data_IF_157019797798
#
_entry.id   IF_157019797798
#
_cell.length_a   1.000
_cell.length_b   1.000
_cell.length_c   1.000
_cell.angle_alpha   90.00
_cell.angle_beta   90.00
_cell.angle_gamma   90.00
#
_symmetry.space_group_name_H-M   'P 1'
#
loop_
_entity.id
_entity.type
_entity.pdbx_description
1 polymer ?
#
# COMPACT_ATOMS: atom_id res chain seq x y z
N UNK A 1 27.59 30.99 -12.62
CA UNK A 1 28.04 30.16 -12.82
C UNK A 1 26.70 29.79 -11.40
N UNK A 2 25.66 28.88 -12.31
CA UNK A 2 24.66 28.09 -11.13
C UNK A 2 25.33 27.42 -10.80
N UNK A 3 24.41 27.32 -9.56
CA UNK A 3 24.53 26.55 -8.19
C UNK A 3 23.41 25.47 -8.17
N UNK A 4 23.82 24.24 -9.01
CA UNK A 4 22.80 23.34 -8.82
C UNK A 4 22.68 22.96 -7.53
N UNK A 5 21.67 22.88 -6.61
CA UNK A 5 21.67 22.28 -5.28
C UNK A 5 21.96 20.88 -5.21
N UNK A 6 23.52 19.93 -5.11
CA UNK A 6 23.18 18.68 -4.95
C UNK A 6 21.83 17.80 -4.73
N UNK A 7 20.76 17.87 -4.62
CA UNK A 7 19.95 17.35 -3.96
C UNK A 7 19.86 16.28 -5.48
N UNK A 8 20.96 14.47 -4.34
CA UNK A 8 20.41 13.55 -5.45
C UNK A 8 19.01 13.24 -5.08
N UNK A 9 18.38 12.95 -6.35
CA UNK A 9 17.04 12.37 -6.70
C UNK A 9 17.38 10.92 -6.74
N UNK A 10 16.92 9.97 -5.87
CA UNK A 10 16.40 8.69 -6.16
C UNK A 10 16.21 8.17 -7.25
N UNK A 11 16.87 6.94 -7.80
CA UNK A 11 16.78 6.15 -8.65
C UNK A 11 15.19 5.87 -8.94
N UNK A 12 14.54 5.43 -9.45
CA UNK A 12 12.69 4.92 -9.51
C UNK A 12 13.43 3.32 -8.60
N UNK A 13 13.82 2.28 -8.98
CA UNK A 13 14.45 1.36 -8.43
C UNK A 13 14.85 1.19 -6.84
N UNK A 14 15.09 2.91 -6.47
CA UNK A 14 15.54 3.12 -4.85
C UNK A 14 14.39 3.30 -4.20
N UNK A 15 13.29 3.84 -5.04
CA UNK A 15 12.44 4.27 -4.62
C UNK A 15 11.15 3.29 -4.14
N UNK A 16 11.57 2.65 -5.61
CA UNK A 16 10.37 1.30 -5.63
C UNK A 16 10.54 0.07 -3.95
N UNK A 17 12.06 -0.01 -4.02
CA UNK A 17 12.44 -0.92 -3.02
C UNK A 17 12.22 -0.42 -1.47
N UNK A 18 11.84 1.04 -1.37
CA UNK A 18 12.16 2.01 -0.44
C UNK A 18 10.35 1.65 -0.29
N UNK A 19 9.61 1.28 -0.82
CA UNK A 19 8.15 1.68 -1.08
C UNK A 19 7.40 0.04 -0.85
N UNK A 20 8.65 -0.78 -1.08
CA UNK A 20 8.06 -2.17 -0.78
C UNK A 20 8.48 -2.51 0.86
N UNK A 21 9.59 -1.88 1.05
CA UNK A 21 10.18 -2.16 2.35
C UNK A 21 9.32 -1.26 3.68
N UNK A 22 8.36 -0.23 3.20
CA UNK A 22 8.17 0.66 3.93
C UNK A 22 6.40 -0.20 3.91
N UNK A 23 5.68 -0.81 3.17
CA UNK A 23 4.58 -1.06 3.09
C UNK A 23 4.56 -2.43 4.11
N UNK A 24 5.60 -3.48 4.08
CA UNK A 24 5.83 -4.61 4.87
C UNK A 24 5.60 -4.41 6.30
N UNK A 25 6.19 -3.00 6.80
CA UNK A 25 5.78 -2.96 8.02
C UNK A 25 4.92 -2.43 8.54
N UNK A 26 4.35 -1.46 7.40
CA UNK A 26 2.83 -1.41 7.44
C UNK A 26 1.81 -2.14 7.94
N UNK A 27 1.91 -3.27 6.84
CA UNK A 27 1.23 -4.49 7.03
C UNK A 27 1.36 -5.30 8.11
N UNK A 28 2.78 -5.65 8.44
CA UNK A 28 2.74 -6.30 9.63
C UNK A 28 2.28 -5.90 10.80
N UNK A 29 2.06 -4.19 10.61
CA UNK A 29 1.04 -3.72 12.25
C UNK A 29 -0.17 -3.60 11.71
N UNK A 30 -0.39 -3.43 10.43
CA UNK A 30 -1.65 -3.76 10.84
C UNK A 30 -2.57 -5.17 10.95
N UNK A 31 -2.04 -6.46 10.59
CA UNK A 31 -2.16 -7.42 10.70
C UNK A 31 -2.32 -7.95 12.76
N UNK A 32 -0.80 -7.23 13.11
CA UNK A 32 -1.05 -7.44 14.69
C UNK A 32 -2.05 -6.59 15.51
N UNK A 33 -2.90 -5.47 14.62
CA UNK A 33 -4.13 -4.85 15.23
C UNK A 33 -5.07 -5.58 15.38
N UNK A 34 -5.43 -6.22 13.96
CA UNK A 34 -6.48 -7.36 13.54
C UNK A 34 -6.62 -8.68 14.27
N UNK A 35 -5.20 -9.10 14.63
CA UNK A 35 -5.29 -10.16 15.74
C UNK A 35 -6.60 -10.23 16.54
N UNK A 36 -7.33 -11.54 16.52
CA UNK A 36 -8.24 -12.00 17.70
C UNK A 36 -9.53 -10.37 17.41
N UNK A 37 -9.38 -9.54 16.65
CA UNK A 37 -10.49 -8.94 15.98
C UNK A 37 -11.64 -9.08 15.67
N UNK A 38 -12.54 -8.54 15.11
CA UNK A 38 -13.73 -8.97 14.39
C UNK A 38 -13.47 -7.93 13.42
N UNK A 39 -13.75 -8.76 12.04
CA UNK A 39 -13.15 -7.63 10.84
C UNK A 39 -14.18 -7.82 10.24
N UNK A 40 -14.75 -6.88 9.52
CA UNK A 40 -15.30 -6.59 8.27
C UNK A 40 -14.66 -6.66 6.96
N UNK A 41 -15.37 -7.73 6.12
CA UNK A 41 -14.24 -7.50 4.45
C UNK A 41 -15.70 -7.29 3.75
N UNK A 42 -15.58 -6.11 2.42
CA UNK A 42 -16.32 -6.11 1.64
C UNK A 42 -15.48 -6.15 -0.10
N UNK A 43 -15.67 -7.22 -1.23
CA UNK A 43 -15.11 -7.08 -2.03
C UNK A 43 -15.80 -6.98 -2.99
N UNK A 44 -15.18 -5.41 -3.92
CA UNK A 44 -15.79 -5.58 -4.96
C UNK A 44 -15.17 -5.50 -6.13
N UNK A 45 -15.98 -6.58 -7.33
CA UNK A 45 -15.49 -7.40 -8.61
C UNK A 45 -15.63 -6.29 -9.54
N UNK A 46 -14.62 -5.88 -10.60
CA UNK A 46 -14.70 -5.12 -11.04
C UNK A 46 -13.82 -5.39 -12.70
N UNK A 47 -13.95 -4.74 -13.91
CA UNK A 47 -13.33 -5.27 -14.99
C UNK A 47 -12.88 -3.36 -15.22
N UNK A 48 -11.64 -3.36 -15.38
CA UNK A 48 -10.84 -2.09 -15.63
C UNK A 48 -11.52 -1.37 -17.08
N UNK A 49 -10.85 -0.41 -17.19
CA UNK A 49 -10.56 -0.31 -19.05
C UNK A 49 -10.10 -1.00 -20.42
N UNK A 50 -8.94 -1.45 -19.52
CA UNK A 50 -8.23 -2.70 -20.27
C UNK A 50 -9.17 -3.90 -20.38
N UNK A 51 -9.95 -4.66 -19.77
CA UNK A 51 -10.78 -5.69 -19.51
C UNK A 51 -9.88 -6.58 -18.39
N UNK A 52 -9.68 -5.76 -17.69
CA UNK A 52 -8.84 -6.63 -17.03
C UNK A 52 -9.76 -7.26 -15.85
N UNK A 53 -9.70 -8.12 -15.20
CA UNK A 53 -10.20 -8.63 -13.97
C UNK A 53 -9.54 -8.03 -12.98
N UNK A 54 -9.89 -7.12 -11.99
CA UNK A 54 -9.77 -5.98 -10.61
C UNK A 54 -10.82 -6.95 -9.52
N UNK A 55 -10.30 -6.80 -8.52
CA UNK A 55 -10.49 -7.01 -7.32
C UNK A 55 -10.23 -6.48 -6.00
N UNK A 56 -11.16 -4.89 -5.73
CA UNK A 56 -11.21 -4.60 -4.69
C UNK A 56 -11.65 -5.14 -3.19
N UNK A 57 -10.39 -4.75 -2.06
CA UNK A 57 -10.82 -5.43 -0.82
C UNK A 57 -10.51 -4.59 0.08
N UNK A 58 -11.91 -4.32 0.70
CA UNK A 58 -12.23 -3.14 2.35
C UNK A 58 -12.02 -4.39 3.04
N UNK A 59 -11.23 -3.72 4.16
CA UNK A 59 -11.14 -4.38 5.48
C UNK A 59 -11.43 -3.11 6.37
N UNK A 60 -12.46 -3.21 7.55
CA UNK A 60 -12.89 -2.69 8.40
C UNK A 60 -12.77 -3.11 9.98
N UNK A 61 -12.04 -2.53 10.52
CA UNK A 61 -12.79 -3.38 12.41
C UNK A 61 -13.61 -3.55 12.73
N UNK A 62 -14.21 -3.99 13.42
CA UNK A 62 -15.75 -3.90 13.86
C UNK A 62 -15.80 -3.46 15.41
N UNK A 63 -15.05 -3.40 15.92
CA UNK A 63 -14.43 -2.63 17.25
C UNK A 63 -14.50 -1.00 17.30
N UNK A 64 -15.64 -0.31 17.86
CA UNK A 64 -15.56 0.60 18.22
C UNK A 64 -15.80 0.59 19.25
#
# INVERSE_FOLDING_TARGET
>A
MEVYSEKVIPSCFSITKSMDSQSKVVLTNILKKMEGKDIFLALDRTIDTLQRSMTAVLVVLLDG
#
